data_IF_245155199675
#
_entry.id   IF_245155199675
#
_cell.length_a   1.000
_cell.length_b   1.000
_cell.length_c   1.000
_cell.angle_alpha   90.00
_cell.angle_beta   90.00
_cell.angle_gamma   90.00
#
_symmetry.space_group_name_H-M   'P 1'
#
loop_
_entity.id
_entity.type
_entity.pdbx_description
1 polymer ?
#
# COMPACT_ATOMS: atom_id res chain seq x y z
N UNK A 1 -16.28 -25.56 12.88
CA UNK A 1 -17.08 -26.19 11.58
C UNK A 1 -16.63 -25.66 10.61
N UNK A 2 -15.96 -25.70 9.30
CA UNK A 2 -16.16 -24.92 8.20
C UNK A 2 -17.36 -24.90 7.90
N UNK A 3 -17.81 -23.27 7.36
CA UNK A 3 -18.83 -22.86 7.19
C UNK A 3 -18.60 -22.42 5.36
N UNK A 4 -19.54 -23.13 4.38
CA UNK A 4 -19.77 -22.56 3.03
C UNK A 4 -20.57 -21.27 2.66
N UNK A 5 -19.92 -20.12 2.48
CA UNK A 5 -20.39 -18.79 2.02
C UNK A 5 -20.50 -18.28 1.03
N UNK A 6 -22.06 -17.82 0.47
CA UNK A 6 -22.01 -17.50 -1.04
C UNK A 6 -22.54 -15.80 -0.93
N UNK A 7 -22.15 -15.27 -2.11
CA UNK A 7 -22.56 -13.96 -2.00
C UNK A 7 -23.98 -13.92 -2.79
N UNK A 8 -24.51 -13.68 -2.56
CA UNK A 8 -26.58 -13.72 -3.15
C UNK A 8 -26.68 -11.63 -3.21
N UNK A 9 -26.64 -11.62 -4.58
CA UNK A 9 -27.58 -10.45 -5.04
C UNK A 9 -28.68 -10.81 -4.94
N UNK A 10 -29.53 -9.34 -4.37
CA UNK A 10 -31.32 -9.75 -4.23
C UNK A 10 -31.82 -8.76 -5.55
N UNK A 11 -32.95 -8.85 -5.96
CA UNK A 11 -33.44 -8.20 -7.29
C UNK A 11 -33.65 -7.06 -6.40
N UNK A 12 -33.60 -6.46 -5.42
CA UNK A 12 -33.38 -4.68 -4.91
C UNK A 12 -32.05 -4.67 -4.54
N UNK A 13 -31.31 -5.04 -5.36
CA UNK A 13 -29.50 -4.85 -5.23
C UNK A 13 -28.66 -4.58 -3.90
N UNK A 14 -29.27 -5.52 -3.25
CA UNK A 14 -28.46 -5.77 -1.73
C UNK A 14 -28.35 -6.84 -2.24
N UNK A 15 -26.58 -6.63 -2.00
CA UNK A 15 -25.32 -8.01 -1.38
C UNK A 15 -25.42 -8.50 0.24
N UNK A 16 -25.87 -10.00 0.28
CA UNK A 16 -25.76 -10.19 1.44
C UNK A 16 -25.04 -11.60 1.57
N UNK A 17 -24.81 -12.40 2.35
CA UNK A 17 -24.19 -13.42 2.75
C UNK A 17 -25.40 -15.04 2.53
N UNK A 18 -25.36 -15.88 2.07
CA UNK A 18 -25.91 -16.92 2.41
C UNK A 18 -24.95 -18.66 2.66
N UNK A 19 -25.66 -19.35 3.07
CA UNK A 19 -24.90 -20.61 3.46
C UNK A 19 -25.40 -21.68 2.10
N UNK A 20 -24.02 -21.76 1.56
CA UNK A 20 -24.56 -22.96 0.31
C UNK A 20 -23.84 -24.98 1.15
N UNK A 21 -24.10 -25.58 0.21
CA UNK A 21 -23.49 -26.74 -0.02
C UNK A 21 -22.48 -27.45 -0.26
N UNK A 22 -21.81 -26.55 -0.62
CA UNK A 22 -20.62 -26.34 -1.84
C UNK A 22 -19.18 -26.62 -1.14
N UNK A 23 -18.62 -27.33 -2.06
CA UNK A 23 -16.91 -28.05 -2.25
C UNK A 23 -15.94 -26.73 -1.04
N UNK A 24 -16.61 -25.54 -1.01
CA UNK A 24 -15.17 -24.41 -0.51
C UNK A 24 -15.89 -23.76 0.59
N UNK A 25 -15.34 -23.94 1.87
CA UNK A 25 -15.69 -23.82 3.12
C UNK A 25 -14.48 -22.52 3.34
N UNK A 26 -14.86 -21.41 3.96
CA UNK A 26 -14.23 -20.65 4.41
C UNK A 26 -13.50 -21.34 5.79
N UNK A 27 -12.35 -20.74 5.96
CA UNK A 27 -11.93 -20.97 7.32
C UNK A 27 -13.05 -19.80 8.25
N UNK A 28 -12.82 -20.54 9.78
CA UNK A 28 -14.40 -20.77 10.05
C UNK A 28 -13.89 -18.58 11.28
N UNK A 29 -12.77 -18.27 11.50
CA UNK A 29 -12.65 -16.98 11.92
C UNK A 29 -13.23 -16.15 10.74
N UNK A 30 -12.61 -16.17 9.18
CA UNK A 30 -12.88 -15.86 8.04
C UNK A 30 -14.84 -15.00 7.92
N UNK A 31 -15.53 -16.65 8.33
CA UNK A 31 -16.74 -16.86 7.81
C UNK A 31 -17.32 -16.25 8.46
N UNK A 32 -16.76 -16.04 9.80
CA UNK A 32 -17.61 -15.29 11.22
C UNK A 32 -17.37 -13.94 10.84
N UNK A 33 -16.34 -13.12 10.45
CA UNK A 33 -16.11 -12.11 10.42
C UNK A 33 -17.09 -11.43 9.13
N UNK A 34 -17.32 -11.88 8.17
CA UNK A 34 -17.80 -11.87 7.29
C UNK A 34 -19.59 -12.08 7.30
N UNK A 35 -19.86 -12.34 7.50
CA UNK A 35 -21.48 -13.04 8.36
C UNK A 35 -21.35 -11.80 8.94
N UNK A 36 -20.75 -11.20 10.47
CA UNK A 36 -21.24 -10.75 10.98
C UNK A 36 -21.30 -8.80 10.14
N UNK A 37 -20.44 -8.73 9.35
CA UNK A 37 -20.10 -7.28 8.52
C UNK A 37 -21.39 -7.61 7.61
N UNK A 38 -21.63 -8.29 6.96
CA UNK A 38 -23.14 -8.74 5.94
C UNK A 38 -24.61 -8.56 6.63
N UNK A 39 -24.26 -8.60 8.09
CA UNK A 39 -25.58 -8.66 8.70
C UNK A 39 -25.96 -7.38 9.26
N UNK A 40 -24.86 -6.69 9.19
CA UNK A 40 -24.54 -5.34 9.30
C UNK A 40 -25.05 -4.49 7.83
N UNK A 41 -25.17 -4.84 7.16
CA UNK A 41 -25.50 -3.95 5.54
C UNK A 41 -24.71 -5.07 4.69
N UNK A 42 -25.15 -4.48 2.98
CA UNK A 42 -24.07 -5.18 2.14
C UNK A 42 -22.76 -3.94 1.59
N UNK A 43 -23.05 -3.08 2.31
CA UNK A 43 -21.88 -1.49 2.63
C UNK A 43 -20.65 -2.20 3.40
N UNK A 44 -21.31 -2.64 5.03
CA UNK A 44 -20.26 -2.78 5.95
C UNK A 44 -19.73 -4.33 5.30
N UNK A 45 -19.92 -5.51 4.81
CA UNK A 45 -19.82 -6.33 3.99
C UNK A 45 -18.56 -6.02 2.87
N UNK A 46 -19.11 -5.17 2.22
CA UNK A 46 -17.91 -4.91 0.82
C UNK A 46 -16.92 -4.37 1.57
N UNK A 47 -16.91 -3.22 2.68
CA UNK A 47 -15.68 -2.45 3.38
C UNK A 47 -15.30 -3.50 4.17
N UNK A 48 -15.07 -4.67 4.78
CA UNK A 48 -14.52 -5.72 5.02
C UNK A 48 -14.01 -6.89 4.22
N UNK A 49 -15.02 -6.90 2.81
CA UNK A 49 -13.85 -7.32 1.94
C UNK A 49 -13.10 -6.85 1.15
N UNK A 50 -13.24 -5.62 0.91
CA UNK A 50 -12.01 -4.36 0.56
C UNK A 50 -11.07 -4.23 1.33
N UNK A 51 -11.25 -3.73 2.79
CA UNK A 51 -10.25 -3.26 3.66
C UNK A 51 -9.53 -4.64 4.61
N UNK A 52 -10.30 -5.49 5.33
CA UNK A 52 -9.64 -6.52 5.77
C UNK A 52 -9.06 -8.09 5.31
N UNK A 53 -9.38 -7.92 3.45
CA UNK A 53 -9.81 -9.58 3.00
C UNK A 53 -8.65 -9.34 2.10
N UNK A 54 -7.91 -8.19 1.81
CA UNK A 54 -7.10 -8.31 0.76
C UNK A 54 -6.10 -9.57 1.18
N UNK A 55 -5.54 -10.22 0.06
CA UNK A 55 -4.80 -10.90 0.06
C UNK A 55 -5.28 -12.71 0.79
N UNK A 56 -6.56 -12.22 1.15
CA UNK A 56 -7.27 -13.95 1.49
C UNK A 56 -7.50 -14.97 0.08
N UNK A 57 -7.71 -16.33 0.48
CA UNK A 57 -8.11 -16.74 -0.85
C UNK A 57 -9.40 -16.69 -0.08
N UNK A 58 -10.29 -16.56 -1.41
CA UNK A 58 -11.80 -16.24 -1.42
C UNK A 58 -12.54 -17.35 -2.37
N UNK A 59 -13.59 -17.67 -3.06
CA UNK A 59 -14.29 -18.13 -3.51
C UNK A 59 -14.05 -17.10 -4.74
N UNK A 60 -14.61 -17.32 -6.34
CA UNK A 60 -14.30 -16.52 -7.19
C UNK A 60 -15.65 -15.72 -7.53
N UNK A 61 -16.97 -15.75 -6.49
CA UNK A 61 -18.03 -14.88 -6.52
C UNK A 61 -17.39 -13.62 -5.38
N UNK A 62 -16.89 -14.15 -4.38
CA UNK A 62 -16.82 -13.43 -3.37
C UNK A 62 -15.43 -12.95 -3.54
N UNK A 63 -14.09 -13.36 -4.21
CA UNK A 63 -13.16 -12.16 -4.70
C UNK A 63 -13.52 -11.43 -5.52
N UNK A 64 -14.08 -11.90 -6.90
CA UNK A 64 -15.05 -10.25 -7.66
C UNK A 64 -16.13 -9.65 -6.95
N UNK A 65 -16.91 -9.23 -5.59
CA UNK A 65 -17.06 -8.38 -4.54
C UNK A 65 -15.49 -8.38 -3.83
N UNK A 66 -14.71 -8.59 -3.54
CA UNK A 66 -13.61 -8.14 -3.10
C UNK A 66 -13.21 -6.90 -4.12
N UNK A 67 -12.88 -7.41 -5.38
CA UNK A 67 -11.83 -6.79 -6.26
C UNK A 67 -12.68 -5.64 -6.31
N UNK A 68 -14.05 -5.42 -6.24
CA UNK A 68 -15.35 -4.30 -6.43
C UNK A 68 -14.48 -3.49 -5.25
N UNK A 69 -14.66 -4.02 -3.94
CA UNK A 69 -14.68 -3.04 -3.12
C UNK A 69 -13.29 -2.47 -2.74
N UNK A 70 -12.17 -3.24 -3.22
CA UNK A 70 -10.73 -2.92 -2.83
C UNK A 70 -10.37 -1.46 -3.85
N UNK A 71 -11.68 -1.63 -4.89
CA UNK A 71 -11.16 -0.10 -5.61
C UNK A 71 -11.79 1.48 -4.83
N UNK A 72 -12.58 0.97 -3.95
CA UNK A 72 -13.35 1.81 -3.11
C UNK A 72 -12.47 2.07 -2.13
N UNK A 73 -11.62 1.00 -1.62
CA UNK A 73 -10.44 1.24 -0.41
C UNK A 73 -8.84 1.77 -1.03
N UNK A 74 -8.91 1.70 -2.54
CA UNK A 74 -7.66 2.18 -3.08
C UNK A 74 -7.78 4.15 -3.22
N UNK A 75 -9.13 4.40 -3.75
CA UNK A 75 -9.31 5.66 -3.70
C UNK A 75 -9.56 6.51 -2.33
N UNK A 76 -10.14 5.90 -1.19
CA UNK A 76 -9.89 6.49 -0.17
C UNK A 76 -8.18 6.81 0.46
N UNK A 77 -7.55 5.80 -0.08
CA UNK A 77 -6.27 6.13 0.41
C UNK A 77 -5.89 6.89 -0.74
N UNK A 78 -6.32 7.05 -1.73
CA UNK A 78 -5.63 8.30 -2.62
C UNK A 78 -6.04 9.56 -2.36
N UNK A 79 -7.28 9.87 -1.63
CA UNK A 79 -7.51 10.82 -1.02
C UNK A 79 -6.39 11.89 0.04
N UNK A 80 -5.83 10.90 0.90
CA UNK A 80 -5.10 11.26 1.63
C UNK A 80 -5.50 11.67 3.38
N UNK A 81 -3.96 12.14 4.02
CA UNK A 81 -4.41 12.98 5.17
C UNK A 81 -4.72 14.06 5.49
N UNK A 82 -5.18 14.94 4.05
CA UNK A 82 -5.29 16.37 4.49
C UNK A 82 -7.00 16.66 4.33
N UNK A 83 -7.76 15.61 4.15
CA UNK A 83 -8.96 15.62 4.31
C UNK A 83 -9.55 15.80 5.39
N UNK A 84 -9.52 17.17 6.01
CA UNK A 84 -10.12 17.21 7.55
C UNK A 84 -11.03 16.61 7.69
N UNK A 85 -11.11 15.96 9.32
CA UNK A 85 -12.46 15.38 9.21
C UNK A 85 -14.23 16.32 8.93
N UNK A 86 -14.30 16.81 8.80
CA UNK A 86 -15.47 18.13 8.32
C UNK A 86 -16.00 18.51 7.12
N UNK A 87 -15.11 17.90 5.85
CA UNK A 87 -15.38 18.16 4.66
C UNK A 87 -15.83 16.46 4.15
N UNK A 88 -17.47 16.88 3.90
CA UNK A 88 -18.06 15.99 2.96
C UNK A 88 -17.19 15.07 1.94
N UNK A 89 -17.13 14.43 2.16
CA UNK A 89 -15.70 13.72 1.18
C UNK A 89 -17.01 12.93 0.50
N UNK A 90 -16.81 13.65 -0.90
CA UNK A 90 -17.63 12.81 -2.13
C UNK A 90 -17.14 12.14 -2.72
N UNK A 91 -17.02 10.58 -2.54
CA UNK A 91 -16.65 9.57 -3.05
C UNK A 91 -17.27 9.74 -4.25
N UNK A 92 -16.81 9.45 -5.37
CA UNK A 92 -17.37 9.58 -6.46
C UNK A 92 -17.30 8.37 -7.35
N UNK A 93 -18.83 7.57 -7.65
CA UNK A 93 -18.42 6.45 -7.89
C UNK A 93 -17.57 6.14 -9.40
N UNK A 94 -16.55 5.14 -9.48
CA UNK A 94 -15.63 4.99 -10.91
C UNK A 94 -16.78 5.22 -12.20
N UNK A 95 -15.62 5.43 -13.02
CA UNK A 95 -16.55 5.76 -14.22
C UNK A 95 -17.83 5.00 -14.88
N UNK A 96 -18.96 4.84 -15.56
CA UNK A 96 -19.69 3.71 -15.68
C UNK A 96 -18.93 2.87 -16.94
N UNK A 97 -17.70 3.70 -17.74
CA UNK A 97 -17.14 2.44 -18.45
C UNK A 97 -16.56 1.48 -18.02
N UNK A 98 -15.61 1.77 -16.71
CA UNK A 98 -14.56 0.68 -15.55
C UNK A 98 -16.01 -0.19 -15.25
N UNK A 99 -16.90 0.21 -14.23
CA UNK A 99 -17.87 -0.77 -14.02
C UNK A 99 -18.79 -1.41 -14.85
N UNK A 100 -19.17 -1.02 -15.90
CA UNK A 100 -19.18 -1.88 -17.33
C UNK A 100 -18.64 -3.15 -17.31
N UNK A 101 -16.81 -2.40 -17.72
CA UNK A 101 -15.76 -3.51 -18.16
C UNK A 101 -15.76 -4.33 -16.67
N UNK A 102 -16.39 -4.45 -15.25
CA UNK A 102 -15.93 -5.15 -14.26
C UNK A 102 -17.20 -6.46 -14.48
N UNK A 103 -18.60 -5.39 -14.52
CA UNK A 103 -19.88 -6.65 -14.83
C UNK A 103 -19.33 -7.59 -15.51
N UNK A 104 -19.13 -7.63 -17.04
CA UNK A 104 -18.51 -8.55 -18.22
C UNK A 104 -17.07 -9.18 -17.48
N UNK A 105 -16.57 -9.14 -16.79
CA UNK A 105 -16.03 -9.91 -16.43
C UNK A 105 -16.31 -10.77 -14.77
N UNK A 106 -17.56 -10.39 -14.43
CA UNK A 106 -18.23 -10.99 -13.34
C UNK A 106 -18.10 -12.87 -13.23
N UNK A 107 -18.04 -13.53 -12.44
CA UNK A 107 -18.23 -15.19 -12.50
C UNK A 107 -19.43 -15.44 -12.63
N UNK A 108 -20.29 -16.44 -12.88
CA UNK A 108 -21.07 -17.04 -12.26
C UNK A 108 -21.64 -17.06 -10.68
N UNK A 109 -22.63 -16.27 -10.57
CA UNK A 109 -22.84 -15.97 -8.90
C UNK A 109 -24.91 -15.95 -8.63
N UNK A 110 -25.42 -16.20 -7.41
CA UNK A 110 -26.30 -16.34 -7.24
C UNK A 110 -26.79 -14.62 -7.45
N UNK A 111 -27.96 -14.51 -8.30
CA UNK A 111 -28.38 -13.13 -8.63
C UNK A 111 -27.64 -12.39 -9.45
N UNK A 112 -26.87 -13.25 -9.88
CA UNK A 112 -25.90 -12.16 -11.14
C UNK A 112 -26.71 -11.47 -12.54
N UNK A 113 -28.19 -11.78 -12.55
CA UNK A 113 -29.16 -11.50 -13.25
C UNK A 113 -29.95 -10.34 -13.18
N UNK A 114 -29.32 -9.63 -11.62
CA UNK A 114 -29.40 -8.37 -11.20
C UNK A 114 -28.77 -7.09 -11.13
N UNK A 115 -27.26 -8.14 -11.88
CA UNK A 115 -25.99 -6.85 -11.33
C UNK A 115 -26.13 -6.33 -12.74
N UNK A 116 -26.10 -5.27 -12.59
CA UNK A 116 -26.61 -3.70 -13.28
C UNK A 116 -25.50 -2.72 -12.82
N UNK A 117 -25.51 -1.79 -13.97
CA UNK A 117 -24.65 -0.71 -13.16
C UNK A 117 -25.23 0.27 -12.25
N UNK A 118 -26.09 0.42 -12.32
CA UNK A 118 -27.12 1.53 -11.02
C UNK A 118 -27.33 0.38 -9.51
N UNK A 119 -27.07 -0.99 -10.26
CA UNK A 119 -26.54 -1.90 -8.59
C UNK A 119 -24.86 -1.85 -7.91
N UNK A 120 -24.41 -1.51 -8.60
CA UNK A 120 -22.77 -0.93 -8.58
C UNK A 120 -22.81 0.12 -8.23
N UNK A 121 -23.32 1.12 -8.50
CA UNK A 121 -23.44 2.54 -8.29
C UNK A 121 -24.05 2.49 -6.28
N UNK A 122 -25.13 1.93 -6.56
CA UNK A 122 -25.92 1.57 -5.30
C UNK A 122 -24.97 1.28 -4.06
N UNK A 123 -24.26 0.10 -4.32
CA UNK A 123 -23.30 -0.71 -3.61
C UNK A 123 -22.26 0.11 -3.35
N UNK A 124 -21.48 0.89 -4.02
CA UNK A 124 -20.36 1.81 -3.86
C UNK A 124 -21.13 2.99 -2.67
N UNK A 125 -22.45 3.23 -2.80
CA UNK A 125 -23.04 4.40 -2.13
C UNK A 125 -23.27 4.20 -0.64
N UNK A 126 -23.82 2.63 -0.87
CA UNK A 126 -23.59 1.89 0.24
C UNK A 126 -22.06 1.74 1.37
N UNK A 127 -21.75 1.29 0.51
CA UNK A 127 -20.07 1.57 1.40
C UNK A 127 -19.42 2.52 1.94
N UNK A 128 -19.60 3.74 1.27
CA UNK A 128 -19.65 5.13 1.67
C UNK A 128 -19.79 5.53 3.30
N UNK A 129 -21.17 5.08 2.86
CA UNK A 129 -22.22 5.37 4.16
C UNK A 129 -21.92 4.20 5.37
N UNK A 130 -21.34 3.09 5.48
CA UNK A 130 -20.79 1.83 6.11
C UNK A 130 -19.28 2.78 6.93
N UNK A 131 -18.49 3.33 5.64
CA UNK A 131 -17.33 3.70 6.39
C UNK A 131 -17.55 4.75 7.29
N UNK A 132 -18.31 6.11 6.76
CA UNK A 132 -18.96 7.08 7.37
C UNK A 132 -19.04 6.24 9.17
N UNK A 133 -19.93 5.53 9.25
CA UNK A 133 -20.67 5.04 10.47
C UNK A 133 -19.68 4.33 11.38
N UNK A 134 -18.71 3.53 10.44
CA UNK A 134 -17.33 2.77 11.30
C UNK A 134 -17.15 3.89 11.74
N UNK A 135 -16.42 4.28 10.72
CA UNK A 135 -15.43 5.72 11.67
C UNK A 135 -15.69 6.37 12.87
N UNK A 136 -17.07 6.91 12.70
CA UNK A 136 -17.53 7.58 13.87
C UNK A 136 -17.69 6.51 15.17
N UNK A 137 -17.87 5.49 14.73
CA UNK A 137 -18.09 4.28 15.82
C UNK A 137 -16.13 4.16 16.43
N UNK A 138 -15.14 4.21 15.59
CA UNK A 138 -14.26 3.72 15.82
C UNK A 138 -13.36 4.97 16.91
N UNK A 139 -13.78 6.46 16.31
CA UNK A 139 -13.17 7.28 16.15
C UNK A 139 -11.60 7.52 16.01
N UNK A 140 -11.12 6.46 15.07
CA UNK A 140 -9.94 6.63 14.54
C UNK A 140 -10.12 7.44 13.28
N UNK A 141 -8.59 8.42 13.14
CA UNK A 141 -8.38 8.69 11.96
C UNK A 141 -8.60 7.41 10.69
N UNK A 142 -8.79 7.78 9.90
CA UNK A 142 -9.02 6.89 8.14
C UNK A 142 -8.01 5.93 7.93
N UNK A 143 -6.62 7.05 8.39
CA UNK A 143 -5.32 5.60 8.04
C UNK A 143 -5.23 4.73 8.91
N UNK A 144 -5.71 4.59 10.06
CA UNK A 144 -5.51 4.13 11.51
C UNK A 144 -6.47 2.77 11.57
N UNK A 145 -7.59 3.46 10.69
CA UNK A 145 -8.99 2.57 10.63
C UNK A 145 -8.55 1.80 9.47
N UNK A 146 -7.62 1.48 8.29
CA UNK A 146 -7.67 1.20 7.18
C UNK A 146 -6.20 0.11 7.85
N UNK A 147 -5.68 0.83 8.49
CA UNK A 147 -4.31 0.08 8.97
C UNK A 147 -4.74 -1.07 9.92
N UNK A 148 -5.74 -1.16 11.05
CA UNK A 148 -6.11 -2.03 11.65
C UNK A 148 -6.79 -2.92 10.74
N UNK A 149 -6.96 -2.97 9.95
CA UNK A 149 -7.48 -4.22 9.45
C UNK A 149 -6.47 -4.60 8.39
N UNK A 150 -5.97 -4.10 7.95
CA UNK A 150 -4.60 -4.68 6.82
C UNK A 150 -3.41 -3.30 7.09
N UNK A 151 -2.55 -4.09 7.50
CA UNK A 151 -1.37 -3.16 7.54
C UNK A 151 -0.31 -2.14 6.31
N UNK A 152 -1.08 -2.81 5.24
CA UNK A 152 -0.15 -2.20 3.88
C UNK A 152 -1.36 -1.50 3.50
N UNK A 153 -2.19 -1.48 3.76
CA UNK A 153 -2.85 -0.09 3.44
C UNK A 153 -2.11 1.25 3.99
N UNK A 154 -1.24 1.57 4.60
CA UNK A 154 -0.68 2.44 5.19
C UNK A 154 0.67 2.63 3.32
N UNK A 155 0.87 2.08 3.04
CA UNK A 155 1.53 2.32 1.76
C UNK A 155 0.86 2.83 0.98
N UNK A 156 -0.63 2.77 0.95
CA UNK A 156 -1.12 2.54 -0.86
C UNK A 156 -1.68 4.43 -0.72
N UNK A 157 -1.63 5.03 -2.07
CA UNK A 157 -1.52 6.14 -1.84
C UNK A 157 -0.27 6.96 -1.68
N UNK A 158 1.08 6.50 -1.54
CA UNK A 158 2.37 6.53 -0.96
C UNK A 158 3.29 6.72 -2.41
N UNK A 159 3.88 7.82 -2.69
CA UNK A 159 5.16 8.01 -3.55
C UNK A 159 6.69 7.29 -2.88
N UNK A 160 6.95 6.31 -3.46
CA UNK A 160 8.23 5.33 -3.07
C UNK A 160 9.45 6.13 -3.85
N UNK A 161 10.29 5.67 -3.30
CA UNK A 161 11.82 6.08 -3.89
C UNK A 161 12.47 4.49 -3.71
N UNK A 162 12.39 4.02 -4.85
CA UNK A 162 13.12 2.93 -5.02
C UNK A 162 14.92 2.77 -5.43
N UNK A 163 15.88 2.70 -5.12
CA UNK A 163 16.94 2.25 -4.93
C UNK A 163 17.33 1.58 -5.31
N UNK A 164 18.16 0.31 -6.26
CA UNK A 164 18.45 -1.05 -6.79
C UNK A 164 19.51 -1.04 -6.83
N UNK A 165 20.04 -2.09 -7.10
CA UNK A 165 21.98 -2.63 -7.59
C UNK A 165 21.08 -3.04 -8.74
N UNK A 166 22.39 -2.47 -9.60
CA UNK A 166 21.87 -2.67 -11.31
C UNK A 166 24.00 -3.30 -11.52
N UNK A 167 24.04 -4.41 -11.47
CA UNK A 167 25.05 -5.36 -10.91
C UNK A 167 26.18 -5.33 -12.36
N UNK A 168 24.82 -5.41 -13.92
CA UNK A 168 25.14 -5.14 -15.47
C UNK A 168 25.37 -4.25 -15.78
N UNK A 169 25.33 -3.35 -14.94
CA UNK A 169 26.42 -1.84 -15.85
C UNK A 169 27.88 -1.35 -14.67
N UNK A 170 29.15 -1.50 -14.58
CA UNK A 170 29.90 -1.09 -13.69
C UNK A 170 30.16 0.57 -13.64
N UNK A 171 29.40 1.33 -14.58
CA UNK A 171 29.85 2.41 -14.53
C UNK A 171 28.49 3.33 -13.80
N UNK A 172 27.43 2.85 -14.38
CA UNK A 172 25.82 3.28 -13.47
C UNK A 172 25.52 1.84 -12.59
N UNK A 173 25.99 1.59 -11.38
CA UNK A 173 25.72 0.37 -10.35
C UNK A 173 24.63 0.09 -10.06
N UNK A 174 23.97 1.62 -10.11
CA UNK A 174 22.67 1.59 -9.05
C UNK A 174 21.52 2.43 -10.07
N UNK A 175 20.33 1.85 -9.61
CA UNK A 175 18.91 2.22 -10.71
C UNK A 175 18.17 2.74 -9.75
N UNK A 176 17.44 4.12 -9.95
CA UNK A 176 16.83 5.12 -9.20
C UNK A 176 15.22 4.69 -10.15
N UNK A 177 14.47 4.86 -9.33
CA UNK A 177 12.74 5.05 -9.85
C UNK A 177 11.93 5.44 -8.87
N UNK A 178 11.15 6.75 -9.22
CA UNK A 178 10.55 7.41 -8.29
C UNK A 178 8.65 5.85 -8.63
N UNK A 179 8.13 5.66 -7.48
CA UNK A 179 6.60 5.08 -8.09
C UNK A 179 5.85 5.49 -7.23
N UNK A 180 4.59 5.16 -7.82
CA UNK A 180 3.29 5.57 -6.96
C UNK A 180 2.49 4.36 -6.76
N UNK A 181 2.33 3.91 -5.42
CA UNK A 181 1.19 2.85 -5.49
C UNK A 181 -0.36 2.92 -5.03
N UNK A 182 -0.56 2.59 -6.18
CA UNK A 182 -1.99 2.69 -6.38
C UNK A 182 -3.19 1.82 -5.88
N UNK A 183 -2.98 0.67 -5.20
CA UNK A 183 -3.56 0.10 -4.44
C UNK A 183 -2.92 -1.48 -4.02
N UNK A 184 -3.75 -2.45 -3.68
CA UNK A 184 -3.46 -3.67 -3.66
C UNK A 184 -4.36 -4.26 -4.73
N UNK A 185 -3.85 -5.62 -5.01
CA UNK A 185 -3.82 -6.48 -5.38
C UNK A 185 -4.98 -7.34 -4.86
N UNK A 186 -5.67 -8.26 -5.72
CA UNK A 186 -6.25 -9.65 -5.21
C UNK A 186 -5.56 -10.00 -4.20
N UNK A 187 -4.72 -10.45 -4.75
CA UNK A 187 -3.08 -11.19 -3.75
C UNK A 187 -2.73 -10.36 -2.95
N UNK A 188 -3.52 -9.12 -2.18
CA UNK A 188 -2.86 -8.33 -1.32
C UNK A 188 -1.02 -7.79 -1.33
N UNK A 189 -0.88 -8.09 -3.16
CA UNK A 189 0.21 -7.06 -3.12
C UNK A 189 0.23 -5.41 -3.44
N UNK A 190 1.14 -5.15 -3.14
CA UNK A 190 0.90 -3.73 -3.90
C UNK A 190 1.40 -3.55 -5.06
N UNK A 191 0.37 -2.68 -5.62
CA UNK A 191 0.63 -2.14 -7.17
C UNK A 191 1.60 -0.92 -7.23
N UNK A 192 2.05 -0.92 -8.08
CA UNK A 192 3.38 -0.16 -7.80
C UNK A 192 3.20 0.28 -9.46
N UNK A 193 3.26 2.04 -9.50
CA UNK A 193 2.81 2.38 -11.38
C UNK A 193 3.98 3.62 -10.89
N UNK A 194 4.51 3.26 -12.23
CA UNK A 194 5.88 4.51 -12.34
C UNK A 194 5.28 5.94 -12.24
N UNK A 195 5.56 6.70 -11.49
CA UNK A 195 5.14 8.16 -10.75
C UNK A 195 4.48 8.91 -12.05
N UNK A 196 5.24 9.04 -13.21
CA UNK A 196 4.63 10.06 -14.28
C UNK A 196 2.94 9.17 -15.03
N UNK A 197 2.55 8.35 -14.72
CA UNK A 197 1.75 7.23 -15.31
C UNK A 197 0.52 8.08 -14.39
N UNK A 198 -0.05 7.72 -12.90
CA UNK A 198 -0.61 8.52 -11.95
C UNK A 198 -0.86 10.07 -12.58
N UNK A 199 0.15 10.82 -12.66
CA UNK A 199 0.40 12.07 -12.92
C UNK A 199 -0.03 12.59 -14.25
N UNK A 200 -0.14 11.67 -14.87
CA UNK A 200 -0.83 11.69 -16.31
C UNK A 200 -2.47 11.51 -16.52
N UNK A 201 -2.81 10.61 -15.88
CA UNK A 201 -3.97 9.82 -15.44
C UNK A 201 -4.94 11.17 -14.57
N UNK A 202 -5.06 11.79 -13.49
CA UNK A 202 -5.24 12.75 -13.02
C UNK A 202 -4.81 14.07 -13.43
N UNK A 203 -3.75 14.66 -13.95
CA UNK A 203 -4.17 15.50 -14.79
C UNK A 203 -5.34 15.71 -16.08
N UNK A 204 -5.09 14.36 -16.86
CA UNK A 204 -6.21 13.92 -17.93
C UNK A 204 -7.91 14.36 -17.48
N UNK A 205 -7.98 13.65 -16.37
CA UNK A 205 -8.99 13.79 -15.52
C UNK A 205 -9.69 15.11 -14.86
N UNK A 206 -8.48 15.89 -14.68
CA UNK A 206 -8.87 17.37 -13.81
C UNK A 206 -8.72 17.12 -12.87
N UNK A 207 -8.08 16.37 -11.94
CA UNK A 207 -8.21 15.86 -10.69
C UNK A 207 -7.13 16.79 -9.86
N UNK A 208 -7.27 17.90 -9.76
CA UNK A 208 -6.38 18.92 -8.83
C UNK A 208 -5.71 18.29 -7.21
N UNK A 209 -7.18 17.99 -7.14
CA UNK A 209 -6.82 17.70 -5.57
C UNK A 209 -5.79 16.51 -5.25
N UNK A 210 -6.15 14.85 -6.23
CA UNK A 210 -4.97 14.18 -5.85
C UNK A 210 -4.11 14.27 -6.82
N UNK A 211 -3.73 15.21 -8.01
CA UNK A 211 -2.87 15.50 -8.12
C UNK A 211 -1.58 16.01 -7.51
N UNK A 212 -2.41 17.32 -6.36
CA UNK A 212 -1.45 17.89 -5.68
C UNK A 212 -1.01 16.94 -4.52
N UNK A 213 -1.98 16.06 -3.90
CA UNK A 213 -1.68 15.27 -2.87
C UNK A 213 -0.44 13.94 -3.32
N UNK A 214 -0.09 13.53 -4.67
CA UNK A 214 0.43 13.10 -5.16
C UNK A 214 2.33 13.33 -4.79
N UNK A 215 1.90 15.25 -5.52
CA UNK A 215 3.23 15.98 -5.58
C UNK A 215 3.34 16.34 -4.45
N UNK A 216 3.20 16.79 -3.23
CA UNK A 216 3.39 17.06 -2.15
C UNK A 216 4.28 16.89 -1.53
N UNK A 217 4.64 15.78 -1.07
CA UNK A 217 5.74 14.91 -0.36
C UNK A 217 6.97 15.12 -1.21
N UNK A 218 7.14 14.98 -2.65
CA UNK A 218 7.92 15.21 -3.58
C UNK A 218 8.74 16.66 -3.42
N UNK A 219 7.70 17.43 -2.97
CA UNK A 219 7.52 19.01 -3.32
C UNK A 219 8.47 19.14 -1.90
N UNK A 220 7.96 18.84 -1.28
CA UNK A 220 8.40 19.00 0.33
C UNK A 220 9.89 18.48 0.72
N UNK A 221 9.92 16.97 0.29
CA UNK A 221 11.75 16.37 0.03
C UNK A 221 12.25 17.53 -0.42
N UNK A 222 12.32 17.75 -1.79
CA UNK A 222 12.94 18.54 -2.96
C UNK A 222 12.96 19.71 -2.11
N UNK A 223 12.71 20.80 -1.29
CA UNK A 223 13.14 21.58 -0.22
C UNK A 223 14.23 21.38 0.63
N UNK A 224 14.20 20.40 0.98
CA UNK A 224 15.24 19.77 1.90
C UNK A 224 16.57 19.33 1.15
N UNK A 225 16.43 18.42 -0.01
CA UNK A 225 17.21 17.84 -1.13
C UNK A 225 17.38 18.46 -2.28
N UNK A 226 18.43 19.38 -2.21
CA UNK A 226 19.22 20.31 -3.41
C UNK A 226 18.84 19.05 -5.00
N UNK A 227 19.79 18.07 -4.70
CA UNK A 227 19.96 16.95 -5.88
C UNK A 227 18.45 16.48 -6.58
N UNK A 228 17.37 16.63 -5.58
CA UNK A 228 16.25 15.56 -5.54
C UNK A 228 15.93 17.17 -6.85
N UNK A 229 15.57 17.86 -5.54
CA UNK A 229 15.23 19.05 -6.63
C UNK A 229 15.56 19.64 -8.02
N UNK A 230 16.77 19.60 -8.50
CA UNK A 230 17.42 19.42 -9.38
C UNK A 230 16.65 18.50 -10.75
N UNK A 231 16.64 17.30 -9.99
CA UNK A 231 15.54 15.91 -10.81
C UNK A 231 14.66 16.10 -10.83
N UNK A 232 13.68 16.97 -10.29
CA UNK A 232 12.43 17.14 -10.39
C UNK A 232 12.01 18.73 -11.28
N UNK A 233 12.77 19.62 -11.24
CA UNK A 233 12.75 20.65 -12.06
C UNK A 233 13.10 20.15 -13.49
N UNK A 234 14.27 19.42 -13.64
CA UNK A 234 14.47 18.54 -15.18
C UNK A 234 13.28 17.63 -15.90
N UNK A 235 12.38 17.20 -14.42
CA UNK A 235 11.21 16.71 -15.09
C UNK A 235 12.12 14.77 -15.04
N UNK A 236 13.29 14.75 -14.70
CA UNK A 236 14.06 13.05 -14.53
C UNK A 236 13.31 12.32 -13.94
N UNK A 237 12.84 13.00 -12.33
CA UNK A 237 11.66 11.91 -11.77
C UNK A 237 10.88 11.09 -11.47
N UNK A 238 10.36 11.56 -13.12
CA UNK A 238 9.27 10.40 -14.16
C UNK A 238 9.88 9.42 -14.67
N UNK A 239 11.21 9.24 -14.97
CA UNK A 239 11.57 7.96 -15.53
C UNK A 239 13.16 7.21 -14.57
N UNK A 240 12.92 6.48 -15.10
CA UNK A 240 14.28 5.47 -14.70
C UNK A 240 15.46 5.97 -14.66
N UNK A 241 16.44 6.21 -14.00
CA UNK A 241 17.78 6.50 -13.54
C UNK A 241 18.88 5.64 -13.27
N UNK A 242 19.56 6.16 -14.10
CA UNK A 242 20.99 5.62 -13.87
C UNK A 242 21.94 5.82 -13.05
N UNK A 243 22.44 5.85 -11.73
CA UNK A 243 22.93 6.61 -11.11
C UNK A 243 24.27 5.53 -10.54
N UNK A 244 25.33 6.90 -10.61
CA UNK A 244 27.21 6.49 -10.09
C UNK A 244 26.92 6.05 -8.24
N UNK A 245 27.87 5.27 -8.15
CA UNK A 245 27.95 5.27 -6.37
C UNK A 245 27.91 6.01 -5.88
N UNK A 246 28.20 8.01 -6.15
CA UNK A 246 28.17 9.03 -5.81
C UNK A 246 26.62 9.83 -5.20
N UNK A 247 25.63 9.20 -6.38
CA UNK A 247 24.33 9.68 -6.81
C UNK A 247 23.86 8.68 -5.39
N UNK A 248 24.11 7.49 -5.19
CA UNK A 248 23.49 6.88 -4.19
C UNK A 248 23.89 7.00 -3.17
N UNK A 249 25.17 7.40 -2.62
CA UNK A 249 25.30 8.21 -1.32
C UNK A 249 24.48 9.18 -1.07
N UNK A 250 24.43 10.29 -1.61
CA UNK A 250 23.80 11.85 -1.51
C UNK A 250 22.12 11.34 -1.43
N UNK A 251 22.03 10.54 -1.79
CA UNK A 251 20.43 9.78 -1.68
C UNK A 251 20.47 9.06 0.09
N UNK A 252 21.26 7.91 -0.01
CA UNK A 252 21.56 7.99 1.34
C UNK A 252 21.21 8.60 2.69
N UNK A 253 22.47 9.83 2.08
CA UNK A 253 22.54 10.83 3.78
C UNK A 253 20.99 11.71 3.95
N UNK A 254 20.04 11.64 2.62
CA UNK A 254 18.88 12.56 2.77
C UNK A 254 17.62 11.78 3.04
N UNK A 255 17.62 9.71 3.30
CA UNK A 255 17.09 9.27 3.37
C UNK A 255 15.74 9.67 4.53
N UNK A 256 16.33 10.31 5.92
CA UNK A 256 15.94 10.77 7.29
C UNK A 256 14.62 11.92 6.84
N UNK A 257 15.38 12.87 5.83
CA UNK A 257 14.29 13.80 5.36
C UNK A 257 13.43 13.52 3.94
N UNK A 258 13.53 12.80 3.51
CA UNK A 258 12.48 12.07 2.30
C UNK A 258 11.62 11.36 3.21
N UNK A 259 11.84 10.59 4.03
CA UNK A 259 11.12 10.05 5.40
C UNK A 259 9.74 10.67 5.76
N UNK A 260 10.75 11.79 6.52
CA UNK A 260 9.87 13.06 7.20
C UNK A 260 9.03 13.76 6.06
N UNK A 261 8.85 13.74 4.86
CA UNK A 261 8.44 14.31 4.19
C UNK A 261 7.16 13.25 3.49
N UNK A 262 7.06 11.82 4.23
CA UNK A 262 6.28 11.27 3.50
C UNK A 262 6.49 10.50 2.39
N UNK A 263 7.31 10.35 2.06
CA UNK A 263 8.37 9.48 1.04
C UNK A 263 8.21 8.19 1.69
N UNK A 264 8.23 6.96 1.06
CA UNK A 264 8.56 5.84 1.15
C UNK A 264 9.99 4.93 0.65
N UNK A 265 10.66 4.77 1.39
CA UNK A 265 12.32 4.68 0.97
C UNK A 265 12.27 3.08 1.09
N UNK A 266 12.79 2.84 -0.69
CA UNK A 266 13.00 1.21 -0.73
C UNK A 266 14.73 1.12 -1.30
N UNK A 267 15.28 -0.05 -0.46
CA UNK A 267 16.40 -0.13 -0.86
C UNK A 267 16.60 -1.53 -0.94
N UNK A 268 17.90 -2.15 -1.28
CA UNK A 268 18.71 -3.19 -0.89
C UNK A 268 18.27 -3.68 0.22
N UNK A 269 18.33 -4.89 0.97
CA UNK A 269 18.19 -5.00 2.26
C UNK A 269 19.48 -4.95 3.02
N UNK A 270 20.74 -5.83 2.39
CA UNK A 270 21.80 -5.34 3.13
C UNK A 270 22.55 -3.94 3.46
N UNK A 271 21.67 -2.99 2.92
CA UNK A 271 21.75 -1.83 2.97
C UNK A 271 21.29 -0.70 4.22
N UNK A 272 20.35 -1.29 4.87
CA UNK A 272 19.79 -0.91 5.81
C UNK A 272 20.14 -1.45 6.91
N UNK A 273 20.25 -2.55 6.64
CA UNK A 273 21.68 -3.13 7.92
C UNK A 273 22.81 -2.46 8.25
N UNK A 274 23.02 -1.76 7.17
CA UNK A 274 24.71 -1.17 7.58
C UNK A 274 24.13 0.64 8.29
N UNK A 275 23.19 0.29 9.62
CA UNK A 275 23.80 1.47 10.64
C UNK A 275 24.93 0.25 11.06
N UNK A 276 26.26 1.35 10.98
CA UNK A 276 27.27 0.03 11.40
C UNK A 276 27.17 -0.09 12.90
N UNK A 277 27.02 -1.01 13.32
CA UNK A 277 26.95 -1.79 14.67
C UNK A 277 28.33 -0.73 15.38
N UNK A 278 27.82 -0.30 16.25
CA UNK A 278 28.91 0.49 17.21
C UNK A 278 30.33 -0.54 17.25
N UNK A 279 31.08 -0.53 16.66
CA UNK A 279 32.20 -1.95 16.68
C UNK A 279 32.65 -1.57 18.46
N UNK A 280 31.82 -3.21 18.84
CA UNK A 280 32.27 -4.02 19.59
C UNK A 280 33.47 -4.22 20.35
N UNK A 281 34.51 -3.58 21.13
CA UNK A 281 35.26 -4.25 21.34
C UNK A 281 35.89 -4.90 22.40
N UNK A 282 35.48 -6.31 21.80
CA UNK A 282 35.90 -6.87 22.84
C UNK A 282 37.44 -7.18 23.43
N UNK A 283 37.60 -6.37 24.65
CA UNK A 283 39.12 -6.54 24.86
C UNK A 283 39.15 -7.60 25.69
N UNK A 284 39.32 -9.08 25.41
CA UNK A 284 40.05 -10.00 25.72
C UNK A 284 41.32 -10.26 26.50
N UNK A 285 41.50 -9.56 28.10
CA UNK A 285 42.59 -9.53 28.63
C UNK A 285 42.99 -11.08 28.96
N UNK A 286 43.81 -11.69 27.92
CA UNK A 286 44.61 -13.10 28.24
C UNK A 286 45.19 -13.07 29.72
N UNK A 287 44.98 -14.16 30.00
CA UNK A 287 45.71 -14.47 31.33
C UNK A 287 47.22 -15.06 30.97
N UNK A 288 48.33 -14.56 29.92
CA UNK A 288 49.24 -15.41 30.23
C UNK A 288 50.04 -14.56 31.30
N UNK A 289 50.65 -15.54 32.07
CA UNK A 289 51.69 -15.84 32.94
C UNK A 289 53.06 -14.58 32.07
N UNK A 290 53.59 -13.31 32.93
CA UNK A 290 54.19 -12.38 32.99
C UNK A 290 55.48 -13.03 32.21
N UNK A 291 56.33 -12.74 30.80
CA UNK A 291 57.39 -13.37 30.38
C UNK A 291 58.12 -12.95 31.18
N UNK A 292 59.04 -13.68 31.67
CA UNK A 292 60.45 -12.79 32.79
C UNK A 292 61.41 -11.36 31.80
N UNK A 293 61.18 -11.49 30.18
CA UNK A 293 61.51 -10.27 29.52
C UNK A 293 60.99 -9.71 29.23
N UNK A 294 60.84 -7.87 29.61
CA UNK A 294 60.02 -6.84 29.31
C UNK A 294 60.21 -6.23 28.04
N UNK A 295 59.54 -6.63 27.25
CA UNK A 295 59.33 -5.67 25.88
C UNK A 295 57.89 -6.08 25.61
N UNK A 296 57.42 -5.04 25.49
CA UNK A 296 56.35 -5.07 24.13
C UNK A 296 54.89 -5.75 24.28
N UNK A 297 53.99 -5.46 24.80
CA UNK A 297 52.24 -5.56 24.71
C UNK A 297 52.15 -5.44 22.76
N UNK A 298 52.07 -6.16 22.25
CA UNK A 298 51.08 -6.08 20.76
C UNK A 298 49.85 -6.20 20.91
N UNK A 299 49.41 -5.32 20.68
CA UNK A 299 47.55 -5.35 21.02
C UNK A 299 47.57 -5.66 19.25
N UNK A 300 46.53 -7.03 18.98
CA UNK A 300 46.04 -7.36 18.03
C UNK A 300 44.34 -6.86 18.14
N UNK A 301 44.13 -5.98 17.52
CA UNK A 301 42.63 -5.81 16.78
C UNK A 301 42.00 -6.68 15.76
N UNK A 302 41.15 -7.87 16.26
CA UNK A 302 40.30 -8.21 15.31
C UNK A 302 39.21 -7.40 15.02
N UNK A 303 38.96 -7.14 13.78
CA UNK A 303 37.48 -6.44 14.04
C UNK A 303 36.66 -7.38 12.99
N UNK A 304 35.35 -8.12 12.99
CA UNK A 304 34.64 -8.67 12.45
C UNK A 304 33.43 -7.84 12.31
#
# INVERSE_FOLDING_TARGET
>A
MSRSLIPVLTPHGSLRLDQAEDEFSLEDGLAERLEKCFTRGSGHGLLQLGAGEAGTSLPSSLAWWRDFALRFVADLCALGETAQADERRDFPAPAASDLTALIDKAPPMQGGEYLQLDVLIALWQSTERALEIELSESKLPLQDFLKARNSRWRLVGRVHFNLAENRRDPDYPFAFMATYTSGLSADGVLRHLPLGQPLREYASAGDKAKLLQLLAPVQQASEACAWLKNIVDAGEIFHPLRWTPQDAVRFLQDVEAMERAGLVIRMPANWRMNRPSRPSVEATVGSASPSVLGMARCWIFVSK
#
